data_IF_055446192798
#
_entry.id   IF_055446192798
#
_cell.length_a   1.000
_cell.length_b   1.000
_cell.length_c   1.000
_cell.angle_alpha   90.00
_cell.angle_beta   90.00
_cell.angle_gamma   90.00
#
_symmetry.space_group_name_H-M   'P 1'
#
loop_
_entity.id
_entity.type
_entity.pdbx_description
1 polymer ?
#
# COMPACT_ATOMS: atom_id res chain seq x y z
N UNK A 1 24.23 -7.55 -20.92
CA UNK A 1 23.35 -8.53 -22.05
C UNK A 1 22.86 -7.66 -23.13
N UNK A 2 22.53 -7.68 -24.15
CA UNK A 2 22.26 -6.65 -25.52
C UNK A 2 20.70 -7.34 -25.80
N UNK A 3 19.52 -6.69 -25.95
CA UNK A 3 18.51 -6.98 -26.90
C UNK A 3 18.04 -6.57 -28.00
N UNK A 4 18.66 -7.13 -29.41
CA UNK A 4 18.19 -6.86 -30.47
C UNK A 4 19.55 -5.87 -30.86
N UNK A 5 19.05 -4.35 -30.85
CA UNK A 5 20.52 -3.59 -30.63
C UNK A 5 20.46 -2.39 -29.50
N UNK A 6 19.98 -2.58 -28.18
CA UNK A 6 19.36 -2.33 -26.75
C UNK A 6 20.88 -2.79 -26.50
N UNK A 7 20.92 -1.77 -24.95
CA UNK A 7 21.34 -2.62 -23.62
C UNK A 7 20.22 -3.33 -23.03
N UNK A 8 20.04 -4.11 -22.40
CA UNK A 8 18.92 -4.64 -21.55
C UNK A 8 18.34 -3.77 -20.21
N UNK A 9 19.44 -2.95 -20.22
CA UNK A 9 18.80 -1.60 -18.68
C UNK A 9 17.67 -0.48 -19.49
N UNK A 10 18.23 -0.38 -20.54
CA UNK A 10 17.56 0.38 -21.39
C UNK A 10 15.73 -0.06 -22.24
N UNK A 11 16.07 -1.04 -22.48
CA UNK A 11 15.14 -2.04 -23.12
C UNK A 11 13.88 -1.86 -21.34
N UNK A 12 14.34 -2.36 -20.71
CA UNK A 12 14.04 -2.58 -18.78
C UNK A 12 12.72 -0.90 -19.02
N UNK A 13 13.82 0.22 -18.90
CA UNK A 13 13.44 1.52 -18.44
C UNK A 13 11.95 1.64 -19.36
N UNK A 14 11.91 1.64 -21.11
CA UNK A 14 11.21 1.35 -22.42
C UNK A 14 9.65 0.47 -21.93
N UNK A 15 10.43 -0.65 -20.96
CA UNK A 15 8.88 -1.06 -20.73
C UNK A 15 8.62 -0.80 -19.58
N UNK A 16 9.08 -0.24 -18.53
CA UNK A 16 8.50 0.07 -16.87
C UNK A 16 8.04 1.40 -16.54
N UNK A 17 8.85 2.01 -17.26
CA UNK A 17 9.04 4.09 -17.36
C UNK A 17 7.54 4.30 -17.47
N UNK A 18 6.71 4.05 -18.65
CA UNK A 18 5.30 4.38 -18.99
C UNK A 18 3.99 4.18 -18.22
N UNK A 19 4.40 2.85 -17.23
CA UNK A 19 3.68 2.39 -16.66
C UNK A 19 3.91 2.94 -15.06
N UNK A 20 4.98 3.44 -14.62
CA UNK A 20 5.21 4.00 -13.78
C UNK A 20 4.86 5.21 -13.45
N UNK A 21 5.07 6.01 -14.50
CA UNK A 21 4.42 7.39 -15.09
C UNK A 21 3.04 7.28 -14.92
N UNK A 22 2.32 6.42 -15.38
CA UNK A 22 0.67 6.84 -15.39
C UNK A 22 -0.23 6.94 -14.46
N UNK A 23 -1.20 8.09 -14.44
CA UNK A 23 -2.09 8.42 -13.43
C UNK A 23 -3.07 7.28 -13.01
N UNK A 24 -3.00 6.15 -13.49
CA UNK A 24 -3.35 4.94 -12.76
C UNK A 24 -2.69 4.03 -12.52
N UNK A 25 -3.32 3.96 -10.40
CA UNK A 25 -2.77 3.35 -10.02
C UNK A 25 -2.53 2.06 -9.67
N UNK A 26 -3.20 1.26 -10.42
CA UNK A 26 -2.94 -0.28 -11.12
C UNK A 26 -1.48 -0.33 -11.90
N UNK A 27 -1.58 0.87 -13.12
CA UNK A 27 -0.58 0.39 -13.89
C UNK A 27 0.91 0.74 -12.96
N UNK A 28 0.53 1.74 -12.02
CA UNK A 28 1.94 2.28 -10.92
C UNK A 28 2.39 1.30 -10.62
N UNK A 29 1.59 0.85 -9.76
CA UNK A 29 1.29 -0.80 -9.04
C UNK A 29 2.10 -1.60 -9.84
N UNK A 30 1.87 -2.12 -11.51
CA UNK A 30 2.09 -2.89 -11.75
C UNK A 30 3.88 -2.55 -12.10
N UNK A 31 4.36 -1.46 -13.04
CA UNK A 31 5.61 -0.97 -12.86
C UNK A 31 6.53 -0.88 -11.80
N UNK A 32 6.04 -0.55 -10.43
CA UNK A 32 7.01 -0.92 -9.26
C UNK A 32 6.71 -2.31 -8.92
N UNK A 33 5.90 -3.19 -9.41
CA UNK A 33 6.40 -4.34 -9.40
C UNK A 33 7.23 -4.97 -10.28
N UNK A 34 6.97 -4.65 -11.63
CA UNK A 34 8.32 -5.40 -12.70
C UNK A 34 9.70 -4.18 -12.38
N UNK A 35 9.45 -3.32 -11.23
CA UNK A 35 11.31 -2.61 -10.84
C UNK A 35 11.44 -3.54 -9.55
N UNK A 36 10.47 -3.95 -8.62
CA UNK A 36 11.08 -4.53 -7.58
C UNK A 36 11.56 -6.13 -7.93
N UNK A 37 10.38 -6.92 -8.66
CA UNK A 37 11.14 -8.25 -9.24
C UNK A 37 12.40 -8.12 -10.12
N UNK A 38 12.08 -7.29 -10.80
CA UNK A 38 13.90 -6.90 -11.50
C UNK A 38 15.27 -6.86 -10.64
N UNK A 39 15.27 -5.77 -9.91
CA UNK A 39 15.82 -5.54 -9.03
C UNK A 39 16.21 -7.20 -7.90
N UNK A 40 15.07 -7.38 -7.63
CA UNK A 40 15.68 -8.83 -6.87
C UNK A 40 16.19 -10.00 -7.43
N UNK A 41 15.87 -10.19 -8.77
CA UNK A 41 16.47 -10.67 -9.96
C UNK A 41 17.77 -10.73 -10.05
N UNK A 42 18.29 -8.93 -10.38
CA UNK A 42 19.62 -8.86 -10.46
C UNK A 42 20.54 -9.06 -9.17
N UNK A 43 20.07 -8.76 -8.45
CA UNK A 43 20.22 -8.93 -6.89
C UNK A 43 21.03 -10.47 -6.62
N UNK A 44 19.77 -11.44 -6.92
CA UNK A 44 19.91 -12.53 -6.49
C UNK A 44 20.71 -13.82 -7.36
N UNK A 45 20.77 -12.76 -8.57
CA UNK A 45 21.22 -13.59 -9.84
C UNK A 45 23.31 -13.06 -10.09
N UNK A 46 23.39 -12.35 -8.81
CA UNK A 46 24.39 -11.46 -9.06
C UNK A 46 24.87 -10.60 -10.48
N UNK A 47 24.35 -10.23 -10.70
CA UNK A 47 24.14 -10.19 -12.69
C UNK A 47 24.76 -8.72 -12.08
N UNK A 48 26.17 -8.33 -12.62
CA UNK A 48 26.63 -6.87 -12.44
C UNK A 48 25.64 -6.24 -13.95
N UNK A 49 24.65 -6.09 -14.41
CA UNK A 49 24.38 -5.38 -14.95
C UNK A 49 24.10 -4.16 -14.42
N UNK A 50 24.21 -2.85 -15.66
CA UNK A 50 24.02 -1.26 -15.25
C UNK A 50 22.82 -1.15 -14.67
N UNK A 51 22.95 -0.64 -13.54
CA UNK A 51 21.55 -0.67 -13.18
C UNK A 51 20.89 0.42 -13.78
N UNK A 52 19.26 0.36 -14.25
CA UNK A 52 18.79 1.15 -14.74
C UNK A 52 18.22 2.78 -13.80
N UNK A 53 18.90 3.73 -14.25
CA UNK A 53 19.55 4.76 -13.62
C UNK A 53 17.91 5.63 -13.54
N UNK A 54 17.36 5.46 -14.56
CA UNK A 54 16.00 6.44 -15.14
C UNK A 54 14.88 5.82 -14.18
N UNK A 55 15.10 4.59 -13.92
CA UNK A 55 13.87 3.79 -13.01
C UNK A 55 14.19 4.60 -11.65
N UNK A 56 15.38 4.24 -11.37
CA UNK A 56 15.98 5.18 -9.86
C UNK A 56 15.64 6.16 -9.47
N UNK A 57 15.47 7.14 -10.54
CA UNK A 57 15.20 8.15 -10.34
C UNK A 57 13.55 8.77 -10.38
N UNK A 58 12.84 7.71 -11.15
CA UNK A 58 11.10 7.50 -11.02
C UNK A 58 10.96 7.05 -9.69
N UNK A 59 11.68 6.18 -9.11
CA UNK A 59 11.34 5.46 -7.60
C UNK A 59 11.69 6.78 -6.77
N UNK A 60 12.54 7.45 -6.79
CA UNK A 60 13.14 8.24 -6.15
C UNK A 60 11.97 9.39 -5.73
N UNK A 61 11.91 9.91 -7.02
CA UNK A 61 10.67 11.07 -7.12
C UNK A 61 9.46 11.01 -6.52
N UNK A 62 8.61 9.63 -6.57
CA UNK A 62 7.80 8.63 -6.18
C UNK A 62 7.89 8.41 -4.68
N UNK A 63 8.89 8.74 -3.59
CA UNK A 63 8.86 8.40 -2.47
C UNK A 63 8.73 9.94 -2.12
N UNK A 64 9.61 10.70 -2.81
CA UNK A 64 9.79 12.17 -2.63
C UNK A 64 8.70 13.17 -2.55
N UNK A 65 7.70 12.96 -3.97
CA UNK A 65 6.66 13.96 -4.10
C UNK A 65 5.45 13.28 -3.36
N UNK A 66 4.08 14.39 -3.25
CA UNK A 66 3.23 13.68 -2.67
C UNK A 66 2.16 12.67 -3.76
N UNK A 67 1.72 12.18 -3.22
CA UNK A 67 0.65 10.81 -4.15
C UNK A 67 -0.14 11.90 -5.18
N UNK A 68 0.17 11.19 -6.33
CA UNK A 68 -0.73 12.16 -7.62
C UNK A 68 -2.40 12.14 -7.36
N UNK A 69 -2.78 12.68 -7.87
CA UNK A 69 -4.41 12.46 -8.12
C UNK A 69 -4.96 11.45 -8.75
N UNK A 70 -5.11 9.91 -8.68
CA UNK A 70 -5.66 9.21 -9.48
C UNK A 70 -6.11 9.25 -10.42
N UNK A 71 -6.24 8.83 -11.82
CA UNK A 71 -7.18 8.66 -12.26
C UNK A 71 -8.68 7.52 -11.88
N UNK A 72 -8.13 6.40 -11.09
CA UNK A 72 -9.06 5.63 -10.41
C UNK A 72 -10.03 6.20 -9.55
N UNK A 73 -9.82 7.51 -8.92
CA UNK A 73 -10.87 8.10 -8.44
C UNK A 73 -12.01 8.53 -8.75
N UNK A 74 -12.03 8.99 -10.47
CA UNK A 74 -13.34 8.88 -11.10
C UNK A 74 -13.81 7.66 -11.33
N UNK A 75 -13.46 6.33 -11.79
CA UNK A 75 -13.40 5.29 -11.69
C UNK A 75 -14.00 5.03 -10.41
N UNK A 76 -14.26 5.03 -9.36
CA UNK A 76 -14.92 5.14 -7.81
C UNK A 76 -15.74 6.18 -8.06
N UNK A 77 -15.78 7.41 -8.19
CA UNK A 77 -16.90 8.21 -8.10
C UNK A 77 -18.00 7.66 -9.56
N UNK A 78 -17.88 7.08 -10.36
CA UNK A 78 -18.66 6.59 -11.24
C UNK A 78 -19.48 5.04 -10.54
N UNK A 79 -18.74 4.58 -9.61
CA UNK A 79 -19.15 3.25 -8.64
C UNK A 79 -19.92 4.01 -8.24
N UNK A 80 -19.69 4.90 -7.36
CA UNK A 80 -20.31 4.99 -6.33
C UNK A 80 -21.45 6.32 -6.32
N UNK A 81 -21.65 7.06 -7.51
CA UNK A 81 -22.87 7.62 -8.29
C UNK A 81 -23.65 6.77 -8.67
N UNK A 82 -23.16 5.29 -9.46
CA UNK A 82 -23.72 4.56 -9.55
C UNK A 82 -25.01 4.19 -8.23
N UNK A 83 -24.33 3.81 -6.94
CA UNK A 83 -25.03 3.52 -6.02
C UNK A 83 -25.73 4.29 -5.07
N UNK A 84 -25.43 5.74 -5.33
CA UNK A 84 -25.97 6.83 -4.90
C UNK A 84 -27.20 7.03 -5.84
N UNK A 85 -27.21 6.53 -7.13
CA UNK A 85 -28.58 7.24 -8.09
C UNK A 85 -29.32 5.56 -7.82
N UNK A 86 -29.06 4.64 -7.60
CA UNK A 86 -29.78 3.56 -6.98
C UNK A 86 -30.59 3.83 -6.14
N UNK A 87 -30.13 3.90 -4.59
CA UNK A 87 -30.24 4.83 -3.37
C UNK A 87 -31.60 5.76 -4.06
N UNK A 88 -31.28 7.21 -4.39
CA UNK A 88 -31.78 8.14 -5.06
C UNK A 88 -33.39 7.81 -5.86
N UNK A 89 -32.99 6.59 -6.28
CA UNK A 89 -34.18 5.96 -7.45
C UNK A 89 -35.56 5.39 -6.77
N UNK A 90 -34.79 4.66 -5.02
CA UNK A 90 -35.98 4.16 -3.87
C UNK A 90 -36.38 5.34 -3.58
N UNK A 91 -35.77 6.77 -3.17
CA UNK A 91 -36.01 7.63 -2.47
C UNK A 91 -37.29 8.37 -2.96
N UNK A 92 -37.19 8.25 -4.28
CA UNK A 92 -38.21 8.98 -4.96
C UNK A 92 -39.40 7.99 -5.12
N UNK A 93 -39.40 6.36 -5.59
CA UNK A 93 -40.32 5.57 -5.28
C UNK A 93 -40.88 5.92 -4.09
N UNK A 94 -40.55 6.58 -2.95
CA UNK A 94 -41.48 6.28 -2.03
C UNK A 94 -41.64 7.73 -1.60
N UNK A 95 -41.56 8.79 -2.49
CA UNK A 95 -42.29 9.64 -2.52
C UNK A 95 -41.45 10.81 -2.38
N UNK A 96 -39.93 11.32 -2.31
CA UNK A 96 -39.16 12.22 -2.57
C UNK A 96 -39.03 12.60 -3.58
N UNK A 97 -39.61 14.07 -3.90
CA UNK A 97 -39.82 15.18 -5.20
C UNK A 97 -38.91 15.18 -5.87
N UNK A 98 -38.64 15.34 -7.30
CA UNK A 98 -37.48 15.58 -8.39
C UNK A 98 -36.96 16.87 -7.89
N UNK A 99 -37.87 17.87 -7.23
CA UNK A 99 -37.45 19.02 -6.99
C UNK A 99 -36.58 18.66 -6.04
N UNK A 100 -36.76 18.54 -5.04
CA UNK A 100 -35.81 17.89 -3.00
C UNK A 100 -34.81 17.06 -3.76
N UNK A 101 -34.96 16.09 -4.70
CA UNK A 101 -33.53 15.53 -5.07
C UNK A 101 -32.71 16.85 -5.86
N UNK A 102 -33.19 17.27 -6.85
CA UNK A 102 -32.05 18.46 -7.61
C UNK A 102 -31.69 19.40 -6.24
N UNK A 103 -32.72 19.57 -5.36
CA UNK A 103 -31.96 20.17 -4.34
C UNK A 103 -30.70 20.33 -3.34
N UNK A 104 -31.03 18.63 -3.14
CA UNK A 104 -30.20 18.69 -2.48
C UNK A 104 -28.76 17.98 -3.38
N UNK A 105 -28.67 17.79 -4.48
CA UNK A 105 -27.72 17.72 -5.46
C UNK A 105 -26.85 18.66 -5.74
N UNK A 106 -27.81 19.95 -5.54
CA UNK A 106 -27.35 21.55 -5.96
C UNK A 106 -26.34 22.09 -4.93
N UNK A 107 -26.89 21.35 -3.55
CA UNK A 107 -26.48 21.86 -2.03
C UNK A 107 -25.54 21.19 -1.67
N UNK A 108 -25.19 19.62 -2.04
CA UNK A 108 -24.48 19.15 -1.14
C UNK A 108 -22.93 18.88 -2.30
N UNK A 109 -21.80 18.65 -1.11
CA UNK A 109 -20.39 18.55 -1.31
C UNK A 109 -20.14 17.60 -2.40
N UNK A 110 -20.76 16.31 -1.73
CA UNK A 110 -20.71 14.82 -2.04
C UNK A 110 -21.33 13.77 -1.35
N UNK A 111 -21.33 13.06 -2.88
CA UNK A 111 -22.62 11.64 -2.79
C UNK A 111 -22.99 11.15 -1.66
N UNK A 112 -21.87 11.02 -0.38
CA UNK A 112 -22.28 10.63 1.08
C UNK A 112 -22.96 11.78 1.71
N UNK A 113 -22.53 12.94 1.53
CA UNK A 113 -23.94 14.17 1.79
C UNK A 113 -25.24 14.02 1.51
N UNK A 114 -24.96 13.56 -0.03
CA UNK A 114 -26.54 13.44 -0.96
C UNK A 114 -27.30 12.45 -0.20
N UNK A 115 -27.00 11.19 -0.18
CA UNK A 115 -27.36 10.13 0.04
C UNK A 115 -27.44 10.56 2.03
N UNK A 116 -27.05 10.98 2.80
CA UNK A 116 -27.35 11.24 3.91
C UNK A 116 -28.58 11.92 4.18
N UNK A 117 -28.45 13.28 3.36
CA UNK A 117 -30.12 14.27 3.39
C UNK A 117 -31.24 13.98 2.76
N UNK A 118 -30.82 12.48 1.75
CA UNK A 118 -32.43 12.07 1.12
C UNK A 118 -32.85 10.80 2.32
N UNK A 119 -31.86 10.22 3.06
CA UNK A 119 -32.13 9.26 3.62
C UNK A 119 -32.94 9.99 4.88
N UNK A 120 -32.91 11.18 5.08
CA UNK A 120 -33.54 12.09 6.04
C UNK A 120 -34.89 12.42 5.64
N UNK A 121 -34.64 12.99 4.11
CA UNK A 121 -36.22 13.59 3.86
C UNK A 121 -37.27 12.20 3.98
N UNK A 122 -36.57 10.86 3.00
CA UNK A 122 -37.45 9.51 2.78
C UNK A 122 -37.63 9.36 4.24
N UNK A 123 -36.95 8.86 5.13
CA UNK A 123 -37.62 8.43 6.30
C UNK A 123 -38.41 9.57 7.07
N UNK A 124 -38.87 10.79 6.78
CA UNK A 124 -39.51 11.73 7.04
C UNK A 124 -41.20 11.35 6.75
N UNK A 125 -41.06 11.00 5.44
CA UNK A 125 -42.46 11.05 4.11
C UNK A 125 -42.78 9.44 4.65
N UNK A 126 -42.43 8.25 5.11
CA UNK A 126 -42.28 6.77 5.33
C UNK A 126 -43.18 6.85 6.82
N UNK A 127 -44.31 6.51 6.65
CA UNK A 127 -45.19 6.09 7.58
C UNK A 127 -44.86 4.79 8.38
N UNK A 128 -44.70 3.70 7.80
CA UNK A 128 -44.52 2.32 7.95
C UNK A 128 -42.68 2.10 8.41
N UNK A 129 -43.27 1.41 9.63
CA UNK A 129 -41.73 0.94 9.85
C UNK A 129 -41.10 -0.56 8.84
N UNK A 130 -42.14 -1.03 8.71
CA UNK A 130 -40.82 -2.22 7.40
C UNK A 130 -40.43 -1.40 6.56
N UNK A 131 -40.91 -0.40 5.58
CA UNK A 131 -40.67 0.46 4.73
C UNK A 131 -38.77 1.83 5.46
N UNK A 132 -39.06 2.11 6.39
CA UNK A 132 -38.33 2.65 7.16
C UNK A 132 -37.03 1.46 7.47
N UNK A 133 -37.34 0.49 7.84
CA UNK A 133 -36.07 -0.36 8.09
C UNK A 133 -35.48 -0.90 6.74
N UNK A 134 -36.37 -1.24 5.55
CA UNK A 134 -35.95 -0.91 4.23
C UNK A 134 -34.77 0.14 3.91
N UNK A 135 -35.35 1.21 3.73
CA UNK A 135 -34.61 2.43 3.83
C UNK A 135 -33.39 2.31 4.78
N UNK A 136 -33.66 2.30 5.96
CA UNK A 136 -32.27 1.93 6.57
C UNK A 136 -31.14 1.20 6.23
N UNK A 137 -31.88 -0.72 5.89
CA UNK A 137 -31.02 -0.79 5.21
C UNK A 137 -30.48 -0.92 4.10
N UNK A 138 -30.62 0.12 2.96
CA UNK A 138 -30.18 -0.04 1.30
C UNK A 138 -29.13 1.57 1.69
N UNK A 139 -29.67 2.18 2.93
CA UNK A 139 -28.60 3.68 3.50
C UNK A 139 -27.54 3.12 3.82
N UNK A 140 -27.51 1.97 4.36
CA UNK A 140 -26.16 0.72 4.75
C UNK A 140 -25.13 0.55 3.90
N UNK A 141 -26.45 -0.28 3.09
CA UNK A 141 -25.82 -0.81 2.16
C UNK A 141 -24.92 0.41 1.34
N UNK A 142 -25.44 0.99 0.82
CA UNK A 142 -24.81 2.60 0.40
C UNK A 142 -23.51 2.86 1.23
N UNK A 143 -23.35 3.35 2.07
CA UNK A 143 -22.54 3.85 3.08
C UNK A 143 -21.31 2.52 3.49
N UNK A 144 -21.70 1.40 2.88
CA UNK A 144 -20.77 0.42 3.07
C UNK A 144 -20.31 0.38 1.49
N UNK A 145 -20.63 0.82 0.66
CA UNK A 145 -20.27 0.66 -0.50
C UNK A 145 -18.98 1.87 -0.72
N UNK A 146 -19.39 3.21 0.10
CA UNK A 146 -18.31 4.17 0.24
C UNK A 146 -17.17 3.99 0.51
N UNK A 147 -17.24 3.08 1.92
CA UNK A 147 -16.28 2.61 2.81
C UNK A 147 -15.75 1.84 2.17
N UNK A 148 -15.90 0.51 1.32
CA UNK A 148 -15.63 0.11 0.59
C UNK A 148 -14.19 0.31 -0.49
N UNK A 149 -14.91 1.28 -1.37
CA UNK A 149 -13.97 2.19 -2.26
C UNK A 149 -13.18 2.95 -1.69
N UNK A 150 -13.41 3.35 -0.50
CA UNK A 150 -12.74 4.30 0.05
C UNK A 150 -10.92 3.14 0.83
N UNK A 151 -11.66 2.09 1.00
CA UNK A 151 -10.52 1.60 1.75
C UNK A 151 -9.76 0.83 0.82
N UNK A 152 -10.24 0.40 -0.75
CA UNK A 152 -9.60 -0.43 -1.87
C UNK A 152 -8.54 0.42 -2.16
N UNK A 153 -8.90 2.35 -2.19
CA UNK A 153 -7.88 2.90 -2.74
C UNK A 153 -6.62 3.17 -1.84
N UNK A 154 -7.45 3.43 -0.39
CA UNK A 154 -6.36 3.38 0.34
C UNK A 154 -4.79 2.80 0.65
N UNK A 155 -5.25 1.14 0.62
CA UNK A 155 -4.93 -0.06 0.61
C UNK A 155 -3.86 -0.07 -0.78
N UNK A 156 -4.85 0.18 -2.06
CA UNK A 156 -3.60 0.45 -3.11
C UNK A 156 -2.70 1.31 -2.94
N UNK A 157 -2.80 2.71 -2.98
CA UNK A 157 -1.72 3.99 -2.17
C UNK A 157 -0.50 2.94 -1.46
N UNK A 158 -0.99 2.35 -0.61
CA UNK A 158 0.06 2.08 0.35
C UNK A 158 0.90 1.15 -0.34
N UNK A 159 0.18 0.08 -0.68
CA UNK A 159 0.87 -1.10 -1.60
C UNK A 159 2.12 -0.01 -2.36
N UNK A 160 1.28 0.73 -3.42
CA UNK A 160 2.45 1.53 -4.45
C UNK A 160 3.46 2.31 -3.61
N UNK A 161 3.53 2.53 -2.49
CA UNK A 161 4.44 3.45 -1.72
C UNK A 161 5.27 2.71 -0.88
N UNK A 162 4.84 1.65 -0.25
CA UNK A 162 5.56 0.33 0.24
C UNK A 162 6.73 -0.04 -0.94
N UNK A 163 5.83 -0.70 -1.89
CA UNK A 163 6.61 -1.23 -3.01
C UNK A 163 7.45 -0.03 -4.09
N UNK A 164 7.40 0.89 -3.61
CA UNK A 164 8.25 2.21 -4.74
C UNK A 164 9.72 2.41 -3.61
N UNK A 165 9.27 2.18 -2.33
CA UNK A 165 10.69 2.09 -1.18
C UNK A 165 11.19 1.00 -0.89
N UNK A 166 10.42 -0.33 -1.08
CA UNK A 166 10.93 -2.03 -1.23
C UNK A 166 12.05 -1.82 -2.41
N UNK A 167 11.60 -1.64 -3.62
CA UNK A 167 12.20 -1.49 -4.79
C UNK A 167 13.26 -0.58 -4.91
N UNK A 168 12.96 0.63 -4.65
CA UNK A 168 14.97 1.46 -4.20
C UNK A 168 15.50 0.79 -2.90
N UNK A 169 14.98 0.16 -1.66
CA UNK A 169 16.10 -0.45 -1.35
C UNK A 169 16.94 -1.44 -1.52
N UNK A 170 16.31 -2.33 -2.77
CA UNK A 170 17.00 -3.71 -3.12
C UNK A 170 18.32 -3.21 -3.59
N UNK A 171 18.23 -2.01 -4.45
CA UNK A 171 19.46 -0.98 -5.30
C UNK A 171 20.39 -0.60 -4.13
N UNK A 172 20.21 -0.98 -2.78
CA UNK A 172 21.21 0.13 -2.05
C UNK A 172 21.71 1.81 -2.29
N UNK A 173 20.68 2.29 -2.66
CA UNK A 173 21.30 3.47 -3.22
C UNK A 173 21.64 4.56 -2.20
N UNK A 174 23.20 4.76 -2.43
CA UNK A 174 24.03 5.58 -1.54
C UNK A 174 23.38 6.87 -1.14
N UNK A 175 22.67 7.50 -2.31
CA UNK A 175 21.88 8.42 -2.14
C UNK A 175 21.05 8.79 -1.08
N UNK A 176 20.57 7.32 -0.22
CA UNK A 176 20.04 6.91 0.99
C UNK A 176 20.53 7.42 2.36
N UNK A 177 21.92 7.39 2.60
CA UNK A 177 22.65 7.75 3.26
C UNK A 177 23.06 9.15 3.49
N UNK A 178 22.59 10.04 2.34
CA UNK A 178 22.66 11.44 2.33
C UNK A 178 21.67 12.46 2.46
N UNK A 179 20.56 11.45 2.44
CA UNK A 179 19.14 12.10 2.47
C UNK A 179 19.00 12.65 4.27
N UNK A 180 18.26 13.64 3.75
CA UNK A 180 18.40 14.38 5.24
C UNK A 180 17.12 13.84 6.46
N UNK A 181 16.64 12.81 6.03
CA UNK A 181 15.48 11.98 7.12
C UNK A 181 15.26 10.45 6.08
N UNK A 182 15.55 9.48 7.47
CA UNK A 182 15.04 8.55 6.63
C UNK A 182 13.15 8.06 6.84
N UNK A 183 12.50 8.76 7.24
CA UNK A 183 10.63 8.84 7.24
C UNK A 183 10.06 8.86 6.11
N UNK A 184 10.67 8.97 5.32
CA UNK A 184 9.94 8.99 3.83
C UNK A 184 10.11 7.56 3.07
N UNK A 185 10.96 6.57 4.00
CA UNK A 185 11.30 5.50 3.31
C UNK A 185 10.84 4.49 4.59
N UNK A 186 10.80 4.70 5.75
CA UNK A 186 10.19 4.08 6.94
C UNK A 186 8.90 3.82 7.00
N UNK A 187 8.23 5.15 6.71
CA UNK A 187 6.92 5.17 7.00
C UNK A 187 5.55 4.36 5.95
N UNK A 188 6.13 4.49 4.75
CA UNK A 188 5.06 3.74 3.80
C UNK A 188 5.41 1.99 3.63
N UNK A 189 6.48 1.28 4.30
CA UNK A 189 6.94 -0.13 4.95
C UNK A 189 5.85 -0.23 6.25
N UNK A 190 6.00 0.75 6.91
CA UNK A 190 5.38 0.46 8.20
C UNK A 190 3.96 0.46 7.92
N UNK A 191 2.99 1.59 7.51
CA UNK A 191 2.04 1.40 6.86
C UNK A 191 1.03 0.19 6.66
N UNK A 192 1.97 -0.36 4.98
CA UNK A 192 1.91 -1.65 4.70
C UNK A 192 1.76 -2.73 5.27
N UNK A 193 2.73 -3.20 6.24
CA UNK A 193 3.16 -3.84 7.21
C UNK A 193 1.96 -4.33 8.43
N UNK A 194 1.44 -2.92 9.27
CA UNK A 194 0.33 -3.24 9.94
C UNK A 194 -1.04 -3.39 9.28
N UNK A 195 -1.20 -3.15 8.34
CA UNK A 195 -3.22 -3.11 7.56
C UNK A 195 -3.05 -3.91 6.37
N UNK A 196 -2.11 -4.63 5.59
CA UNK A 196 -2.11 -5.42 4.37
C UNK A 196 -2.60 -6.71 5.34
N UNK A 197 -3.47 -7.29 4.19
CA UNK A 197 -4.49 -8.50 4.21
C UNK A 197 -3.40 -9.42 3.60
N UNK A 198 -2.78 -8.89 2.32
CA UNK A 198 -2.01 -9.88 1.53
C UNK A 198 -0.76 -9.98 1.49
N UNK A 199 -0.74 -11.39 1.84
CA UNK A 199 0.82 -12.01 2.67
C UNK A 199 1.79 -11.80 1.50
N UNK A 200 1.54 -11.64 0.17
CA UNK A 200 2.78 -11.56 -1.02
C UNK A 200 3.09 -9.57 -1.11
N UNK A 201 2.27 -8.87 -0.77
CA UNK A 201 2.55 -7.64 -0.57
C UNK A 201 3.17 -7.26 0.95
N UNK A 202 2.84 -8.04 1.69
CA UNK A 202 3.07 -7.34 3.03
C UNK A 202 5.12 -8.41 3.20
N UNK A 203 4.76 -9.52 2.14
CA UNK A 203 6.47 -9.97 2.27
C UNK A 203 7.18 -9.07 1.49
N UNK A 204 7.04 -8.23 0.45
CA UNK A 204 8.02 -7.40 0.20
C UNK A 204 8.58 -6.08 0.63
N UNK A 205 7.51 -5.84 1.71
CA UNK A 205 7.91 -4.50 2.91
C UNK A 205 8.59 -5.06 3.88
N UNK A 206 8.41 -6.44 4.17
CA UNK A 206 9.61 -7.20 5.78
C UNK A 206 10.53 -7.46 5.03
N UNK A 207 10.60 -7.80 3.63
CA UNK A 207 12.21 -8.04 2.92
C UNK A 207 13.10 -6.85 3.17
N UNK A 208 12.27 -6.15 2.85
CA UNK A 208 13.18 -4.41 2.70
C UNK A 208 13.64 -3.85 4.27
N UNK A 209 13.12 -4.35 5.60
CA UNK A 209 13.46 -4.03 6.94
C UNK A 209 14.82 -4.38 7.31
N UNK A 210 15.69 -5.21 6.65
CA UNK A 210 16.77 -5.60 7.42
C UNK A 210 18.15 -4.63 6.44
N UNK A 211 17.89 -4.18 5.25
CA UNK A 211 18.20 -3.43 3.84
C UNK A 211 18.19 -2.13 5.03
N UNK A 212 16.92 -1.32 5.42
CA UNK A 212 16.12 -0.44 6.21
C UNK A 212 17.67 -0.31 7.26
N UNK A 213 17.72 -1.39 8.27
CA UNK A 213 18.34 -1.71 9.24
C UNK A 213 19.76 -1.40 8.81
N UNK A 214 20.58 -1.66 7.95
CA UNK A 214 22.06 -1.41 7.33
C UNK A 214 22.49 -0.25 7.08
N UNK A 215 21.18 0.89 5.93
CA UNK A 215 21.49 1.90 5.75
C UNK A 215 21.35 2.68 7.10
N UNK A 216 20.47 2.44 8.12
CA UNK A 216 20.27 3.54 9.09
C UNK A 216 21.30 3.11 10.22
N UNK A 217 22.21 2.10 10.02
CA UNK A 217 23.53 2.04 11.03
C UNK A 217 24.71 1.95 10.38
N UNK A 218 24.59 2.71 9.18
CA UNK A 218 25.63 3.23 8.19
C UNK A 218 25.64 4.67 7.99
N UNK A 219 23.85 5.55 8.33
CA UNK A 219 24.18 6.69 7.82
C UNK A 219 24.43 7.49 9.45
N UNK A 220 24.99 8.84 9.28
CA UNK A 220 25.49 9.88 9.91
C UNK A 220 25.14 11.67 9.85
N UNK A 221 24.41 11.29 10.22
CA UNK A 221 23.90 10.85 11.75
C UNK A 221 23.04 9.89 12.09
N UNK A 222 23.62 8.94 13.21
CA UNK A 222 22.94 7.87 13.40
C UNK A 222 21.54 8.58 13.41
N UNK A 223 20.55 7.50 12.75
CA UNK A 223 19.10 7.86 12.97
C UNK A 223 18.76 7.29 14.45
N UNK A 224 17.73 8.54 15.09
CA UNK A 224 17.31 8.67 16.06
C UNK A 224 16.89 7.02 16.65
N UNK A 225 17.29 6.63 17.82
CA UNK A 225 16.29 5.28 18.27
C UNK A 225 15.15 5.45 18.36
N UNK A 226 14.14 6.69 17.98
CA UNK A 226 12.76 6.25 17.91
C UNK A 226 12.41 5.41 16.50
N UNK A 227 13.23 5.67 15.94
CA UNK A 227 13.03 5.23 14.45
C UNK A 227 13.38 3.79 14.50
N UNK A 228 14.03 3.00 15.08
CA UNK A 228 14.39 1.77 15.49
C UNK A 228 13.15 1.43 16.02
N UNK A 229 13.05 1.82 17.58
CA UNK A 229 11.67 1.60 17.91
C UNK A 229 10.22 1.71 17.48
N UNK A 230 10.29 2.54 16.29
CA UNK A 230 8.64 2.52 15.11
C UNK A 230 8.86 1.20 14.81
N UNK A 231 10.27 0.82 14.07
CA UNK A 231 10.30 -0.10 13.14
C UNK A 231 10.04 -1.44 13.98
N UNK A 232 9.98 -1.69 15.02
CA UNK A 232 10.00 -2.98 16.04
C UNK A 232 8.48 -2.98 16.46
N UNK A 233 8.26 -2.00 16.85
CA UNK A 233 6.50 -1.67 17.44
C UNK A 233 6.19 -2.74 16.24
N UNK A 234 5.84 -1.80 14.60
CA UNK A 234 5.30 -2.40 14.19
C UNK A 234 5.61 -3.87 13.40
N UNK A 235 6.91 -4.13 13.63
CA UNK A 235 6.80 -5.78 13.36
C UNK A 235 6.27 -6.18 14.11
N UNK A 236 6.37 -6.34 15.66
CA UNK A 236 5.30 -6.69 16.97
C UNK A 236 4.02 -6.62 16.35
N UNK A 237 3.48 -5.70 15.81
CA UNK A 237 2.01 -5.36 15.52
C UNK A 237 1.75 -6.31 14.77
N UNK A 238 2.48 -6.97 13.68
CA UNK A 238 2.18 -7.59 12.01
C UNK A 238 1.42 -9.44 12.63
N UNK A 239 0.18 -9.24 11.90
CA UNK A 239 -0.60 -10.27 12.35
C UNK A 239 0.11 -11.73 11.00
N UNK A 240 1.08 -11.38 10.06
CA UNK A 240 1.06 -12.23 8.83
C UNK A 240 2.49 -12.88 9.18
N UNK A 241 2.80 -13.82 9.22
CA UNK A 241 3.87 -14.61 9.68
C UNK A 241 4.68 -15.30 8.70
N UNK A 242 5.73 -14.49 8.81
CA UNK A 242 7.17 -15.05 7.64
C UNK A 242 8.41 -15.44 8.41
N UNK A 243 9.22 -16.44 8.00
CA UNK A 243 8.74 -17.21 6.51
C UNK A 243 7.53 -18.19 6.98
N UNK A 244 6.62 -18.53 6.04
CA UNK A 244 5.68 -19.52 6.20
C UNK A 244 5.97 -21.24 7.19
N UNK A 245 5.06 -21.77 7.59
CA UNK A 245 6.20 -23.18 8.86
C UNK A 245 6.14 -23.96 7.53
N UNK A 246 7.63 -23.71 7.01
CA UNK A 246 8.12 -24.86 6.44
C UNK A 246 9.29 -25.53 7.12
N UNK A 247 9.50 -26.63 7.10
CA UNK A 247 10.44 -27.17 8.00
C UNK A 247 12.04 -26.41 7.73
N UNK A 248 12.44 -26.01 9.08
CA UNK A 248 13.48 -24.95 8.74
C UNK A 248 13.75 -25.22 10.49
N UNK A 249 14.89 -25.92 10.64
CA UNK A 249 15.87 -25.66 10.97
C UNK A 249 16.40 -25.25 12.33
N UNK A 250 17.15 -25.31 13.36
CA UNK A 250 17.20 -24.99 14.67
C UNK A 250 17.12 -23.17 15.17
N UNK A 251 16.04 -23.30 15.84
CA UNK A 251 15.26 -21.97 16.45
C UNK A 251 16.61 -21.35 17.14
N UNK A 252 16.68 -19.99 17.02
CA UNK A 252 17.57 -19.22 17.81
C UNK A 252 16.68 -18.97 19.38
N UNK A 253 15.33 -19.32 19.56
CA UNK A 253 14.49 -19.33 20.51
C UNK A 253 14.70 -20.63 21.20
N UNK A 254 15.48 -21.77 20.74
CA UNK A 254 15.68 -23.22 21.53
C UNK A 254 16.09 -22.51 22.98
N UNK A 255 16.79 -21.38 23.21
CA UNK A 255 17.32 -21.25 24.18
C UNK A 255 16.37 -20.70 25.09
N UNK A 256 15.14 -20.62 24.96
CA UNK A 256 13.89 -19.80 25.45
C UNK A 256 12.89 -21.26 26.18
N UNK A 257 12.84 -21.48 27.21
CA UNK A 257 11.92 -22.85 27.47
C UNK A 257 10.58 -22.46 27.62
N UNK A 258 9.83 -21.94 27.43
CA UNK A 258 8.25 -21.10 27.71
C UNK A 258 7.87 -21.26 25.97
N UNK A 259 6.91 -22.09 26.17
CA UNK A 259 5.87 -22.43 24.98
C UNK A 259 5.93 -22.26 23.57
N UNK A 260 5.07 -22.29 22.46
CA UNK A 260 4.57 -22.16 21.61
C UNK A 260 4.77 -20.66 21.30
N UNK A 261 5.73 -20.28 20.52
CA UNK A 261 5.91 -18.55 19.60
C UNK A 261 4.96 -17.43 19.20
N UNK A 262 4.90 -16.71 19.96
CA UNK A 262 3.77 -16.27 18.52
C UNK A 262 4.06 -15.93 17.81
N UNK A 263 3.60 -15.38 16.44
CA UNK A 263 3.73 -15.04 14.83
C UNK A 263 4.58 -13.95 15.05
N UNK A 264 4.35 -12.76 16.29
CA UNK A 264 4.85 -12.08 16.14
C UNK A 264 6.23 -11.77 17.02
N UNK A 265 6.98 -12.94 17.56
CA UNK A 265 7.92 -13.04 18.15
C UNK A 265 8.76 -13.59 17.21
N UNK A 266 8.15 -14.30 15.93
CA UNK A 266 9.02 -15.25 14.97
C UNK A 266 9.58 -14.27 14.20
N UNK A 267 8.58 -13.25 13.72
CA UNK A 267 8.43 -12.33 12.79
C UNK A 267 9.74 -11.35 12.98
N UNK A 268 9.80 -10.96 14.70
CA UNK A 268 11.39 -10.31 15.33
C UNK A 268 12.70 -11.21 14.61
N UNK A 269 12.28 -12.39 15.12
CA UNK A 269 13.58 -13.31 15.21
C UNK A 269 14.24 -13.53 13.45
N UNK A 270 13.12 -13.57 12.64
CA UNK A 270 13.44 -13.29 10.89
C UNK A 270 14.22 -12.41 10.55
N UNK A 271 13.75 -10.62 11.08
CA UNK A 271 14.34 -9.76 10.58
C UNK A 271 15.88 -10.02 11.37
N UNK A 272 15.94 -10.54 12.72
CA UNK A 272 17.42 -10.38 13.37
C UNK A 272 18.13 -11.36 12.72
N UNK A 273 17.69 -12.93 12.13
CA UNK A 273 18.77 -13.71 11.27
C UNK A 273 18.95 -12.83 10.17
N UNK A 274 17.90 -12.30 9.46
CA UNK A 274 18.40 -11.81 8.29
C UNK A 274 19.80 -10.95 8.53
N UNK A 275 19.95 -10.05 9.72
CA UNK A 275 20.68 -9.00 10.00
C UNK A 275 21.94 -9.94 10.54
N UNK A 276 21.94 -11.07 10.48
CA UNK A 276 23.36 -11.61 11.11
C UNK A 276 23.49 -12.83 9.70
N UNK A 277 23.20 -13.24 9.00
CA UNK A 277 23.02 -13.68 7.75
C UNK A 277 24.65 -12.91 6.96
N UNK A 278 25.19 -13.74 6.54
CA UNK A 278 26.19 -13.32 5.52
C UNK A 278 25.81 -12.60 4.45
N UNK A 279 24.51 -12.88 3.90
CA UNK A 279 24.01 -12.15 2.55
C UNK A 279 23.57 -10.74 2.86
N UNK A 280 23.82 -10.49 4.26
CA UNK A 280 23.44 -8.95 3.89
C UNK A 280 24.55 -8.19 4.49
N UNK A 281 26.09 -8.92 4.11
CA UNK A 281 27.28 -8.72 3.87
C UNK A 281 27.61 -8.40 2.40
N UNK A 282 28.43 -7.08 1.39
CA UNK A 282 29.42 -6.94 1.04
C UNK A 282 30.19 -8.35 1.03
N UNK A 283 30.77 -8.71 -0.34
CA UNK A 283 31.49 -7.44 -1.24
C UNK A 283 30.79 -6.31 -1.56
#
# INVERSE_FOLDING_TARGET
MIIGDQLLSEAVQLLIIPTMKSLVIMHRLGGVLLSHAWFTYAWRSGITTDIPNYITEVLHSLIMLPNAAYDDEKMFFLYLDNAYKDFASYCRKKGVSAIELLDVEAHGDTVDNNASALYNICHNILRETNDKEILRLRYESFKYAVATAKAVMTSNISRVNALTVSSLLLIYPRSLLDSPSLNPFVKPLMELVRFEENITFAQYALNSIPILFRIASEKQPNPHAKMIKQIVVSLVSCTNRFPPETDSEDVILSQCARGPFSSRSQNAEYVIRMLVTPVAGTD
#
